data_IF_895515572993
#
_entry.id   IF_895515572993
#
_cell.length_a   1.000
_cell.length_b   1.000
_cell.length_c   1.000
_cell.angle_alpha   90.00
_cell.angle_beta   90.00
_cell.angle_gamma   90.00
#
_symmetry.space_group_name_H-M   'P 1'
#
loop_
_entity.id
_entity.type
_entity.pdbx_description
1 polymer ?
#
# COMPACT_ATOMS: atom_id res chain seq x y z
N UNK A 1 -2.62 5.29 26.56
CA UNK A 1 -2.23 4.29 26.03
C UNK A 1 -0.46 4.62 25.60
N UNK A 2 -0.13 3.86 26.20
CA UNK A 2 1.96 4.22 25.55
C UNK A 2 2.32 4.20 23.98
N UNK A 3 2.52 5.31 23.83
CA UNK A 3 3.19 5.26 22.59
C UNK A 3 4.66 3.52 22.31
N UNK A 4 4.13 2.94 21.25
CA UNK A 4 4.69 2.06 20.45
C UNK A 4 6.06 2.28 20.52
N UNK A 5 7.38 1.51 20.61
CA UNK A 5 8.68 1.93 21.24
C UNK A 5 9.12 1.57 19.29
N UNK A 6 7.98 0.74 18.69
CA UNK A 6 9.23 0.82 17.03
C UNK A 6 7.73 1.10 16.89
N UNK A 7 8.22 2.00 15.25
CA UNK A 7 6.69 1.85 14.47
C UNK A 7 7.02 0.72 13.67
N UNK A 8 5.98 0.40 12.87
CA UNK A 8 5.28 -0.88 11.86
C UNK A 8 5.00 -0.64 10.67
N UNK A 9 6.04 -1.08 9.78
CA UNK A 9 5.93 -0.07 8.04
C UNK A 9 5.07 -1.39 7.98
N UNK A 10 4.01 -1.84 7.07
CA UNK A 10 3.24 -2.80 6.27
C UNK A 10 3.48 -2.43 4.66
N UNK A 11 4.41 -3.44 3.91
CA UNK A 11 4.41 -3.42 2.67
C UNK A 11 3.83 -4.01 1.72
N UNK A 12 2.45 -3.41 0.57
CA UNK A 12 1.60 -4.46 0.13
C UNK A 12 2.12 -3.99 -1.22
N UNK A 13 2.57 -5.44 -1.81
CA UNK A 13 3.43 -5.97 -3.13
C UNK A 13 1.41 -6.06 -4.12
N UNK A 14 1.78 -5.19 -4.86
CA UNK A 14 0.54 -5.53 -5.95
C UNK A 14 1.22 -6.33 -6.99
N UNK A 15 2.12 -6.51 -7.75
CA UNK A 15 2.91 -7.23 -8.88
C UNK A 15 2.42 -8.79 -8.37
N UNK A 16 2.01 -9.46 -10.03
CA UNK A 16 2.33 -10.64 -9.77
C UNK A 16 3.77 -11.48 -10.17
N UNK A 17 4.74 -10.93 -9.88
CA UNK A 17 5.99 -11.07 -10.44
C UNK A 17 6.90 -11.04 -9.40
N UNK A 18 7.19 -12.09 -8.19
CA UNK A 18 8.28 -12.16 -7.14
C UNK A 18 9.47 -11.99 -7.86
N UNK A 19 10.17 -11.31 -7.48
CA UNK A 19 11.33 -10.71 -7.83
C UNK A 19 11.79 -10.12 -9.21
N UNK A 20 10.26 -9.18 -9.46
CA UNK A 20 10.48 -8.47 -10.32
C UNK A 20 10.52 -6.58 -9.97
N UNK A 21 10.18 -5.67 -10.97
CA UNK A 21 10.68 -4.15 -10.50
C UNK A 21 10.03 -3.81 -9.35
N UNK A 22 9.09 -3.68 -9.30
CA UNK A 22 8.07 -3.54 -8.15
C UNK A 22 8.59 -4.11 -7.00
N UNK A 23 8.90 -5.56 -7.04
CA UNK A 23 9.42 -5.91 -5.79
C UNK A 23 10.53 -5.91 -4.87
N UNK A 24 11.54 -5.43 -5.65
CA UNK A 24 12.77 -5.37 -5.73
C UNK A 24 12.46 -3.55 -5.09
N UNK A 25 11.95 -2.90 -5.60
CA UNK A 25 11.92 -1.18 -5.00
C UNK A 25 10.88 -1.61 -3.63
N UNK A 26 9.91 -2.38 -3.17
CA UNK A 26 9.43 -2.40 -1.94
C UNK A 26 10.21 -2.84 -0.91
N UNK A 27 11.10 -3.84 -1.38
CA UNK A 27 11.95 -4.11 -0.38
C UNK A 27 12.75 -3.38 -0.28
N UNK A 28 13.52 -2.44 -0.67
CA UNK A 28 14.52 -1.57 -0.50
C UNK A 28 13.89 -0.47 0.14
N UNK A 29 12.22 0.19 -0.02
CA UNK A 29 11.90 0.86 0.80
C UNK A 29 11.41 0.14 2.34
N UNK A 30 11.48 -1.22 2.25
CA UNK A 30 11.15 -2.16 3.96
C UNK A 30 12.76 -2.04 4.46
N UNK A 31 13.49 -2.28 3.86
CA UNK A 31 15.02 -2.33 3.91
C UNK A 31 15.55 -0.62 4.84
N UNK A 32 15.08 0.40 4.50
CA UNK A 32 15.27 2.02 4.57
C UNK A 32 14.41 2.07 5.71
N UNK A 33 12.92 1.15 5.96
CA UNK A 33 12.25 1.17 7.00
C UNK A 33 12.47 1.18 8.12
N UNK A 34 13.18 -0.35 7.93
CA UNK A 34 14.25 -1.04 8.96
C UNK A 34 15.39 -0.82 9.48
N UNK A 35 16.07 0.04 8.29
CA UNK A 35 17.41 1.11 8.59
C UNK A 35 17.03 2.07 10.19
N UNK A 36 15.68 2.75 9.83
CA UNK A 36 15.04 3.77 10.12
C UNK A 36 14.43 3.26 12.19
N UNK A 37 14.52 1.42 12.40
CA UNK A 37 14.58 1.06 13.49
C UNK A 37 13.16 0.46 13.59
N UNK A 38 12.06 0.82 12.60
CA UNK A 38 10.69 0.07 12.29
C UNK A 38 10.73 -1.47 12.57
N UNK A 39 9.72 -1.89 12.84
CA UNK A 39 9.35 -3.36 12.16
C UNK A 39 8.74 -2.97 10.91
N UNK A 40 9.51 -4.60 10.30
CA UNK A 40 8.45 -4.87 8.83
C UNK A 40 8.08 -5.96 8.51
N UNK A 41 7.03 -5.57 7.83
CA UNK A 41 6.21 -6.80 7.23
C UNK A 41 5.99 -7.18 5.82
N UNK A 42 5.54 -7.49 4.96
CA UNK A 42 5.82 -7.67 3.36
C UNK A 42 4.62 -8.78 3.44
N UNK A 43 3.66 -8.19 2.77
CA UNK A 43 2.12 -8.83 2.00
C UNK A 43 2.95 -9.31 0.66
N UNK A 44 2.31 -9.99 0.12
CA UNK A 44 2.14 -10.08 -1.40
C UNK A 44 0.93 -10.64 -1.92
N UNK A 45 -0.06 -9.47 -2.39
CA UNK A 45 -1.42 -9.47 -3.10
C UNK A 45 -1.81 -10.78 -3.85
N UNK A 46 -0.66 -11.05 -4.98
CA UNK A 46 -1.51 -12.46 -5.65
C UNK A 46 -1.00 -13.71 -5.20
N UNK A 47 -0.25 -13.97 -3.72
CA UNK A 47 -0.06 -14.85 -2.75
C UNK A 47 -1.62 -15.55 -2.20
N UNK A 48 -2.21 -14.14 -2.22
CA UNK A 48 -3.65 -14.39 -1.01
C UNK A 48 -4.50 -14.02 -2.29
N UNK A 49 -5.88 -15.32 -1.26
CA UNK A 49 -7.03 -15.38 -2.01
C UNK A 49 -7.70 -14.25 -1.65
N UNK A 50 -7.81 -13.09 -2.63
CA UNK A 50 -8.68 -11.52 -2.28
C UNK A 50 -9.99 -11.57 -3.61
N UNK A 51 -11.08 -11.36 -2.88
CA UNK A 51 -12.19 -11.30 -3.89
C UNK A 51 -12.61 -9.82 -3.72
N UNK A 52 -12.70 -9.39 -4.90
CA UNK A 52 -13.03 -7.67 -5.16
C UNK A 52 -14.25 -7.87 -4.83
N UNK A 53 -14.75 -6.38 -4.29
CA UNK A 53 -15.84 -5.66 -3.35
C UNK A 53 -17.39 -5.96 -3.99
N UNK A 54 -18.05 -6.79 -3.97
CA UNK A 54 -19.51 -6.33 -4.27
C UNK A 54 -20.61 -6.07 -4.00
N UNK A 55 -19.96 -4.51 -3.47
CA UNK A 55 -20.97 -3.10 -3.58
C UNK A 55 -22.05 -3.72 -2.09
N UNK A 56 -22.24 -5.26 -1.61
CA UNK A 56 -22.94 -5.56 -0.80
C UNK A 56 -23.58 -4.48 1.01
N UNK A 57 -22.60 -3.62 1.12
CA UNK A 57 -23.21 -2.79 2.08
C UNK A 57 -23.20 -3.31 3.51
N UNK A 58 -22.61 -4.54 3.66
CA UNK A 58 -23.08 -5.25 5.05
C UNK A 58 -22.12 -4.48 5.87
N UNK A 59 -21.04 -4.83 5.33
CA UNK A 59 -19.79 -4.16 6.29
C UNK A 59 -20.19 -2.69 7.03
N UNK A 60 -21.04 -2.04 6.60
CA UNK A 60 -21.18 -0.58 6.45
C UNK A 60 -21.75 -0.65 8.34
N UNK A 61 -22.51 -1.44 8.67
CA UNK A 61 -22.82 -1.91 10.20
C UNK A 61 -21.84 -2.34 11.05
N UNK A 62 -21.21 -3.25 10.78
CA UNK A 62 -20.54 -3.93 11.73
C UNK A 62 -19.11 -3.73 11.33
N UNK A 63 -18.52 -3.26 10.21
CA UNK A 63 -17.02 -2.87 9.81
C UNK A 63 -16.78 -4.21 9.25
N UNK A 64 -17.31 -5.66 9.44
CA UNK A 64 -16.43 -6.48 9.42
C UNK A 64 -16.74 -6.88 7.64
N UNK A 65 -15.86 -7.24 6.80
CA UNK A 65 -16.96 -8.00 5.40
C UNK A 65 -16.80 -9.40 6.02
N UNK A 66 -18.50 -9.38 5.06
CA UNK A 66 -18.51 -10.70 4.69
C UNK A 66 -18.27 -12.17 4.25
N UNK A 67 -17.07 -11.21 3.04
CA UNK A 67 -16.53 -12.29 1.98
C UNK A 67 -15.80 -12.95 3.08
N UNK A 68 -15.22 -13.99 3.15
CA UNK A 68 -14.06 -14.72 4.26
C UNK A 68 -13.00 -15.65 3.59
N UNK A 69 -12.49 -14.23 3.70
CA UNK A 69 -11.05 -14.24 2.98
C UNK A 69 -10.05 -13.85 3.14
N UNK A 70 -8.59 -13.80 2.90
CA UNK A 70 -7.30 -13.47 3.11
C UNK A 70 -7.31 -11.83 3.59
N UNK A 71 -8.45 -11.34 2.31
CA UNK A 71 -8.33 -9.65 3.24
C UNK A 71 -8.88 -9.71 4.47
N UNK A 72 -9.51 -10.57 5.36
CA UNK A 72 -9.58 -10.13 7.08
C UNK A 72 -8.20 -9.97 7.66
N UNK A 73 -7.52 -11.08 7.35
CA UNK A 73 -6.72 -11.16 8.23
C UNK A 73 -5.60 -9.57 8.20
N UNK A 74 -5.72 -9.43 6.33
CA UNK A 74 -4.81 -7.65 5.84
C UNK A 74 -5.28 -6.68 6.66
N UNK A 75 -6.94 -6.78 6.85
CA UNK A 75 -7.39 -5.78 7.55
C UNK A 75 -6.75 -5.75 8.67
N UNK A 76 -6.49 -6.78 9.73
CA UNK A 76 -6.06 -6.59 11.03
C UNK A 76 -4.43 -5.61 10.74
N UNK A 77 -3.40 -6.35 10.06
CA UNK A 77 -2.70 -6.21 9.73
C UNK A 77 -2.61 -4.70 9.19
N UNK A 78 -3.47 -4.15 8.53
CA UNK A 78 -3.51 -2.39 8.27
C UNK A 78 -4.21 -1.70 9.37
N UNK A 79 -4.25 -2.11 10.28
CA UNK A 79 -4.58 -1.63 11.53
C UNK A 79 -3.71 -1.38 12.54
N UNK A 80 -2.90 -2.48 12.36
CA UNK A 80 -1.50 -2.72 13.32
C UNK A 80 -0.53 -1.50 12.69
N UNK A 81 -0.49 -1.53 11.92
CA UNK A 81 0.90 -1.04 10.93
C UNK A 81 0.52 0.85 11.24
N UNK A 82 1.58 1.50 11.25
CA UNK A 82 2.07 2.65 11.31
C UNK A 82 1.55 3.67 10.00
N UNK A 83 2.81 2.75 9.12
CA UNK A 83 2.32 3.15 7.44
C UNK A 83 2.79 2.16 6.89
N UNK A 84 1.91 2.60 5.90
CA UNK A 84 1.75 1.48 4.64
C UNK A 84 2.27 1.73 3.36
N UNK A 85 3.20 1.03 3.07
CA UNK A 85 3.97 1.88 1.57
C UNK A 85 3.68 0.10 0.35
N UNK A 86 3.36 0.93 -0.73
CA UNK A 86 2.33 0.37 -1.70
C UNK A 86 3.24 0.11 -3.07
N UNK A 87 3.42 -0.98 -3.44
CA UNK A 87 4.29 -1.38 -4.78
C UNK A 87 3.63 -1.77 -5.78
N UNK A 88 3.15 -1.18 -6.58
CA UNK A 88 2.02 -2.21 -7.99
C UNK A 88 3.12 -1.33 -9.55
N UNK A 89 2.78 -2.45 -10.35
CA UNK A 89 3.30 -2.01 -11.66
C UNK A 89 1.97 -1.33 -12.00
N UNK A 90 2.80 -0.54 -13.29
CA UNK A 90 1.29 0.11 -14.43
C UNK A 90 1.04 -1.16 -15.29
N UNK A 91 -0.34 -1.54 -14.71
CA UNK A 91 -1.34 -2.27 -16.55
C UNK A 91 -2.50 -1.64 -16.86
N UNK A 92 -2.04 -1.17 -18.21
CA UNK A 92 -3.26 -0.50 -19.02
C UNK A 92 -3.73 1.08 -18.36
N UNK A 93 -2.04 1.41 -18.13
CA UNK A 93 -2.53 2.86 -17.27
C UNK A 93 -3.61 2.67 -15.91
N UNK A 94 -2.82 1.78 -15.50
CA UNK A 94 -4.47 1.51 -13.59
C UNK A 94 -3.07 0.24 -13.08
N UNK A 95 -3.27 0.06 -11.74
CA UNK A 95 -2.79 -0.90 -11.01
C UNK A 95 -3.31 -2.07 -11.54
N UNK A 96 -2.69 -3.09 -10.78
CA UNK A 96 -3.16 -4.70 -11.28
C UNK A 96 -4.36 -4.90 -10.36
N UNK A 97 -4.89 -5.87 -11.13
CA UNK A 97 -6.18 -6.58 -10.70
C UNK A 97 -6.36 -7.04 -8.67
N UNK A 98 -4.88 -7.06 -8.48
CA UNK A 98 -4.88 -7.77 -7.11
C UNK A 98 -4.84 -6.58 -5.85
N UNK A 99 -4.42 -5.48 -6.54
CA UNK A 99 -3.70 -4.43 -6.26
C UNK A 99 -5.70 -3.38 -5.70
N UNK A 100 -6.20 -3.66 -7.14
CA UNK A 100 -7.46 -3.07 -6.92
C UNK A 100 -8.55 -4.17 -6.13
N UNK A 101 -8.55 -4.95 -6.15
CA UNK A 101 -9.30 -5.78 -5.26
C UNK A 101 -9.32 -5.43 -3.91
N UNK A 102 -7.86 -5.76 -3.60
CA UNK A 102 -6.87 -5.36 -2.04
C UNK A 102 -7.99 -3.86 -1.72
N UNK A 103 -7.91 -2.36 -2.73
CA UNK A 103 -7.75 -1.30 -2.26
C UNK A 103 -9.84 -1.37 -1.89
N UNK A 104 -10.79 -1.72 -3.12
CA UNK A 104 -11.82 -1.63 -3.17
C UNK A 104 -12.57 -2.22 -1.63
N UNK A 105 -11.57 -3.55 -1.25
CA UNK A 105 -12.30 -3.98 0.15
C UNK A 105 -12.12 -3.03 1.45
N UNK A 106 -11.34 -1.79 1.67
CA UNK A 106 -11.12 -0.84 2.37
C UNK A 106 -12.14 -0.63 2.73
N UNK A 107 -13.37 -0.38 1.78
CA UNK A 107 -14.41 -0.22 2.25
C UNK A 107 -15.35 -0.38 3.62
N UNK A 108 -14.68 -1.81 3.98
CA UNK A 108 -14.90 -2.21 5.38
C UNK A 108 -15.17 -1.31 6.35
N UNK A 109 -13.96 -0.23 6.25
CA UNK A 109 -13.17 0.41 7.48
C UNK A 109 -14.19 2.03 7.53
N UNK A 110 -15.77 2.17 6.45
CA UNK A 110 -16.14 3.33 6.30
C UNK A 110 -17.48 2.46 6.69
N UNK A 111 -18.37 3.42 7.66
CA UNK A 111 -20.12 3.21 7.22
C UNK A 111 -20.82 4.43 6.23
N UNK A 112 -22.49 3.93 5.78
CA UNK A 112 -23.05 4.08 4.53
C UNK A 112 -22.48 5.44 4.35
N UNK A 113 -22.15 6.56 5.45
CA UNK A 113 -21.82 7.98 4.98
C UNK A 113 -20.22 8.33 4.40
N UNK A 114 -19.94 7.15 4.81
CA UNK A 114 -18.14 7.77 4.21
C UNK A 114 -17.51 8.25 4.74
N UNK A 115 -18.01 7.69 6.47
CA UNK A 115 -17.02 8.26 7.83
C UNK A 115 -16.20 7.28 7.98
N UNK A 116 -15.46 7.31 8.80
CA UNK A 116 -14.86 6.07 9.65
C UNK A 116 -15.96 5.68 10.59
N UNK A 117 -15.54 3.79 10.33
CA UNK A 117 -16.19 3.16 11.50
C UNK A 117 -15.61 3.62 13.28
N UNK A 118 -16.42 4.18 13.97
CA UNK A 118 -15.93 3.97 15.16
C UNK A 118 -15.14 3.61 15.85
N UNK A 119 -14.96 2.27 15.55
CA UNK A 119 -13.70 1.22 16.62
C UNK A 119 -12.68 1.50 15.21
N UNK A 120 -12.48 2.55 14.55
CA UNK A 120 -11.33 2.00 13.60
C UNK A 120 -10.89 3.27 13.45
N UNK A 121 -11.44 4.75 13.89
CA UNK A 121 -10.66 5.86 13.24
C UNK A 121 -9.71 5.94 14.48
N UNK A 122 -9.91 5.47 15.73
CA UNK A 122 -8.81 5.71 16.46
C UNK A 122 -7.66 5.09 16.22
N UNK A 123 -8.03 3.87 15.23
CA UNK A 123 -6.30 3.29 15.32
C UNK A 123 -6.08 3.38 13.54
N UNK A 124 -7.07 4.36 13.17
CA UNK A 124 -5.96 4.67 11.57
C UNK A 124 -5.73 6.42 11.31
N UNK A 125 -6.33 6.80 12.50
CA UNK A 125 -5.75 8.22 12.83
C UNK A 125 -4.09 8.17 12.56
N UNK A 126 -3.66 9.22 11.97
CA UNK A 126 -2.07 9.69 12.11
C UNK A 126 -1.62 8.14 11.47
N UNK A 127 -1.87 7.42 10.47
CA UNK A 127 -1.20 6.63 10.17
C UNK A 127 -0.74 7.12 8.89
N UNK A 128 0.36 6.68 8.05
CA UNK A 128 0.40 7.45 6.58
C UNK A 128 0.93 6.16 5.31
N UNK A 129 0.41 6.68 4.13
CA UNK A 129 0.96 6.37 3.10
C UNK A 129 1.94 6.45 2.01
N UNK A 130 2.21 5.70 1.55
CA UNK A 130 3.30 6.06 0.15
C UNK A 130 3.24 4.74 -0.83
N UNK A 131 3.58 4.95 -2.25
CA UNK A 131 3.40 4.79 -3.43
C UNK A 131 4.99 4.41 -3.81
N UNK A 132 4.90 3.07 -4.53
CA UNK A 132 6.16 2.90 -5.58
C UNK A 132 5.14 2.52 -6.87
N UNK A 133 5.65 2.92 -7.71
CA UNK A 133 4.92 2.68 -9.19
C UNK A 133 5.78 2.23 -10.30
N UNK A 134 5.92 1.39 -10.71
CA UNK A 134 6.74 0.82 -12.11
C UNK A 134 6.18 0.75 -13.64
N UNK A 135 6.45 1.95 -14.13
CA UNK A 135 5.72 1.26 -15.64
C UNK A 135 7.09 0.84 -16.60
N UNK A 136 6.55 -0.31 -17.59
CA UNK A 136 7.75 -0.22 -18.57
C UNK A 136 7.81 1.03 -19.93
N UNK A 137 6.89 1.99 -19.65
CA UNK A 137 7.15 2.80 -20.70
C UNK A 137 8.43 3.39 -20.15
N UNK A 138 8.72 4.62 -21.09
CA UNK A 138 10.33 5.19 -20.48
C UNK A 138 9.44 6.74 -19.74
N UNK A 139 8.10 7.23 -20.61
CA UNK A 139 7.45 8.10 -19.76
C UNK A 139 6.86 7.63 -18.46
N UNK A 140 7.25 8.24 -17.30
CA UNK A 140 6.80 7.80 -16.04
C UNK A 140 5.55 8.21 -16.05
N UNK A 141 4.92 9.22 -16.43
CA UNK A 141 3.71 9.44 -16.23
C UNK A 141 2.49 9.01 -16.45
N UNK A 142 2.57 7.73 -17.42
CA UNK A 142 1.95 6.62 -17.48
C UNK A 142 1.30 6.04 -16.05
N UNK A 143 2.35 6.32 -14.80
CA UNK A 143 1.49 5.88 -13.93
C UNK A 143 0.94 6.88 -13.20
N UNK A 144 0.42 8.19 -13.33
CA UNK A 144 0.10 9.03 -13.22
C UNK A 144 -1.44 8.80 -12.68
N UNK A 145 -2.47 8.03 -13.33
CA UNK A 145 -3.60 7.61 -12.68
C UNK A 145 -3.68 6.90 -11.04
N UNK A 146 -2.43 6.06 -11.43
CA UNK A 146 -2.18 5.27 -10.12
C UNK A 146 -2.04 5.75 -8.64
N UNK A 147 -1.23 7.06 -9.20
CA UNK A 147 -0.98 8.29 -8.42
C UNK A 147 -1.87 9.01 -7.82
N UNK A 148 -2.95 9.63 -8.41
CA UNK A 148 -4.10 10.20 -8.22
C UNK A 148 -4.76 9.19 -7.28
N UNK A 149 -5.10 8.11 -8.14
CA UNK A 149 -5.87 6.90 -7.10
C UNK A 149 -5.48 6.86 -5.94
N UNK A 150 -4.07 6.93 -5.50
CA UNK A 150 -3.32 6.52 -3.86
C UNK A 150 -3.59 8.29 -3.28
N UNK A 151 -3.15 9.02 -3.65
CA UNK A 151 -3.62 10.62 -3.00
C UNK A 151 -4.90 10.79 -2.83
N UNK A 152 -5.92 10.13 -4.23
CA UNK A 152 -7.06 10.10 -3.40
C UNK A 152 -7.55 9.39 -2.06
N UNK A 153 -7.03 8.33 -2.21
CA UNK A 153 -7.33 7.39 -0.96
C UNK A 153 -6.93 7.95 0.39
N UNK A 154 -5.44 8.53 0.18
CA UNK A 154 -4.99 9.12 1.15
C UNK A 154 -5.84 10.69 2.04
N UNK A 155 -6.19 10.92 0.82
CA UNK A 155 -7.01 12.46 1.19
C UNK A 155 -8.64 12.16 1.65
N UNK A 156 -9.10 11.04 1.45
CA UNK A 156 -10.68 10.60 1.41
C UNK A 156 -10.52 9.57 3.26
N UNK A 157 -9.14 8.83 3.31
CA UNK A 157 -9.06 8.68 4.32
C UNK A 157 -8.60 9.39 5.17
N UNK A 158 -8.08 10.20 5.49
CA UNK A 158 -7.24 11.58 6.08
C UNK A 158 -5.69 10.92 6.72
N UNK A 159 -5.61 9.55 5.99
CA UNK A 159 -4.05 9.35 6.24
C UNK A 159 -3.09 9.96 5.66
N UNK A 160 -2.31 10.59 5.99
CA UNK A 160 -0.39 11.18 5.44
C UNK A 160 -0.32 10.87 4.21
N UNK A 161 -0.13 11.57 3.40
CA UNK A 161 0.50 11.14 2.23
C UNK A 161 1.77 11.31 1.82
N UNK A 162 2.92 9.97 1.99
CA UNK A 162 3.81 10.31 2.37
C UNK A 162 4.90 10.67 0.89
N UNK A 163 4.07 10.41 -0.29
CA UNK A 163 4.72 10.93 -1.94
C UNK A 163 4.73 9.64 -2.69
N UNK A 164 4.90 9.19 -3.84
CA UNK A 164 5.66 8.50 -4.78
C UNK A 164 6.49 8.39 -4.99
N UNK A 165 7.70 6.80 -5.43
CA UNK A 165 8.40 6.56 -5.88
C UNK A 165 7.71 6.43 -7.67
N UNK A 166 7.89 6.94 -8.21
CA UNK A 166 7.95 6.92 -10.32
C UNK A 166 8.98 6.63 -10.79
N UNK A 167 8.97 5.16 -11.61
CA UNK A 167 10.60 4.79 -12.56
C UNK A 167 9.62 3.71 -13.42
N UNK A 168 10.74 4.11 -14.64
CA UNK A 168 10.70 2.82 -15.88
C UNK A 168 11.48 2.12 -15.78
N UNK A 169 10.87 0.53 -16.09
CA UNK A 169 11.82 -0.51 -16.13
C UNK A 169 10.92 -1.53 -16.91
N UNK A 170 11.36 -2.11 -18.09
CA UNK A 170 10.44 -2.77 -18.54
C UNK A 170 10.54 -4.17 -18.64
N UNK A 171 11.54 -4.78 -18.72
CA UNK A 171 12.36 -6.33 -18.08
C UNK A 171 12.51 -6.24 -16.81
N UNK A 172 12.35 -7.96 -16.18
CA UNK A 172 12.39 -7.82 -15.57
C UNK A 172 13.87 -7.57 -14.52
N UNK A 173 14.04 -7.01 -13.65
CA UNK A 173 15.24 -6.77 -12.63
C UNK A 173 16.11 -5.84 -13.47
N UNK A 174 15.43 -5.23 -14.40
CA UNK A 174 16.44 -3.77 -14.98
C UNK A 174 16.31 -2.86 -14.00
N UNK A 175 15.41 -2.65 -12.43
CA UNK A 175 15.54 -1.89 -11.32
C UNK A 175 17.20 -1.91 -10.67
N UNK A 176 17.66 -3.10 -10.75
CA UNK A 176 18.92 -3.18 -9.84
C UNK A 176 19.74 -2.58 -10.41
N UNK A 177 20.20 -1.92 -11.99
CA UNK A 177 20.88 -0.88 -12.04
C UNK A 177 20.47 0.46 -11.60
N UNK A 178 19.53 0.76 -11.86
CA UNK A 178 18.57 1.85 -11.23
C UNK A 178 18.95 2.67 -9.53
N UNK A 179 20.20 2.77 -9.43
CA UNK A 179 20.61 3.73 -8.22
C UNK A 179 19.90 4.70 -7.58
N UNK A 180 19.02 5.43 -8.65
CA UNK A 180 18.23 6.36 -7.88
C UNK A 180 16.79 6.15 -7.55
N UNK A 181 16.75 5.10 -8.42
CA UNK A 181 15.06 4.47 -7.93
C UNK A 181 15.03 3.75 -6.64
N UNK A 182 16.04 2.96 -6.56
CA UNK A 182 16.08 2.64 -5.59
C UNK A 182 16.68 3.23 -4.06
N UNK A 183 17.71 4.01 -4.16
CA UNK A 183 17.19 5.02 -3.12
C UNK A 183 16.26 6.27 -2.78
N UNK A 184 15.28 6.55 -3.69
CA UNK A 184 13.81 6.96 -3.58
C UNK A 184 13.42 6.28 -2.83
N UNK A 185 13.14 4.93 -2.95
CA UNK A 185 12.52 3.79 -2.65
C UNK A 185 13.27 3.89 -0.72
N UNK A 186 14.36 3.23 -0.52
CA UNK A 186 14.86 3.73 0.53
C UNK A 186 14.48 4.73 1.61
N UNK A 187 14.57 5.44 0.33
CA UNK A 187 14.47 6.86 1.71
C UNK A 187 12.72 7.80 1.91
N UNK A 188 11.66 6.86 1.05
CA UNK A 188 10.23 6.82 1.05
C UNK A 188 10.18 5.84 2.76
N UNK A 189 11.14 4.62 2.83
CA UNK A 189 10.74 3.77 3.88
C UNK A 189 11.55 4.04 5.28
N UNK A 190 12.10 4.84 5.44
CA UNK A 190 12.95 5.63 6.08
C UNK A 190 11.51 6.86 6.70
N UNK A 191 11.44 7.59 5.67
CA UNK A 191 10.10 8.55 5.67
C UNK A 191 9.17 7.83 6.53
N UNK A 192 8.51 6.81 5.89
CA UNK A 192 7.62 5.74 6.24
C UNK A 192 7.66 5.10 7.97
N UNK A 193 9.08 5.26 8.22
CA UNK A 193 9.17 4.72 10.11
C UNK A 193 9.75 6.27 10.84
N UNK A 194 9.69 7.14 10.35
CA UNK A 194 9.42 8.39 11.08
C UNK A 194 8.65 9.04 11.48
N UNK A 195 8.15 9.13 12.90
CA UNK A 195 7.35 9.85 13.16
C UNK A 195 6.81 10.79 12.89
#
# INVERSE_FOLDING_TARGET
MGRRLNMKVLGIMGSPRVGGNSDILLDEALAGAKDAGAEVEKIILDKKKISGCKDCKKCNETGICVIKDDMLQIHKKILEADAIIHSVPVYFWTMTSQMKAYLDRWCAFFNAEWKWQKHYYPRMKGKRIGLITVCGDPDVHTADPIVHSFKSTAELTKLSWLGAVMTSAADKGDIIKDEMAKKQAFDLGKKAATP
#
